data_IF_175070811305
#
_entry.id   IF_175070811305
#
_cell.length_a   1.000
_cell.length_b   1.000
_cell.length_c   1.000
_cell.angle_alpha   90.00
_cell.angle_beta   90.00
_cell.angle_gamma   90.00
#
_symmetry.space_group_name_H-M   'P 1'
#
loop_
_entity.id
_entity.type
_entity.pdbx_description
1 polymer ?
#
# COMPACT_ATOMS: atom_id res chain seq x y z
N UNK A 1 7.27 -18.27 0.29
CA UNK A 1 8.11 -17.01 -0.04
C UNK A 1 8.56 -16.31 1.04
N UNK A 2 9.37 -16.37 0.82
CA UNK A 2 10.09 -15.04 1.65
C UNK A 2 9.57 -13.67 1.93
N UNK A 3 8.94 -13.15 2.95
CA UNK A 3 8.59 -11.62 2.57
C UNK A 3 10.05 -10.98 2.94
N UNK A 4 9.75 -9.93 2.01
CA UNK A 4 10.39 -8.80 1.46
C UNK A 4 10.44 -8.26 0.61
N UNK A 5 10.72 -6.43 0.43
CA UNK A 5 10.69 -5.48 -0.04
C UNK A 5 9.86 -4.31 0.67
N UNK A 6 9.79 -4.68 2.26
CA UNK A 6 8.67 -3.55 2.42
C UNK A 6 9.57 -4.25 4.26
N UNK A 7 9.21 -2.84 5.09
CA UNK A 7 9.61 -3.22 6.40
C UNK A 7 7.94 -3.24 6.85
N UNK A 8 7.77 -4.44 7.01
CA UNK A 8 6.29 -4.55 7.29
C UNK A 8 5.87 -6.33 8.31
N UNK A 9 5.09 -6.61 8.83
CA UNK A 9 4.87 -7.85 9.49
C UNK A 9 3.90 -8.42 8.12
N UNK A 10 4.77 -9.68 8.19
CA UNK A 10 3.50 -10.67 7.37
C UNK A 10 2.15 -11.30 7.75
N UNK A 11 1.22 -11.85 7.20
CA UNK A 11 0.55 -12.83 7.39
C UNK A 11 1.10 -14.18 7.23
N UNK A 12 0.77 -15.15 8.07
CA UNK A 12 1.66 -16.29 8.17
C UNK A 12 0.67 -17.19 8.10
N UNK A 13 0.91 -18.19 7.48
CA UNK A 13 -0.12 -19.29 6.96
C UNK A 13 0.24 -21.03 6.83
N UNK A 14 -0.26 -21.96 6.78
CA UNK A 14 0.46 -23.29 6.33
C UNK A 14 -0.58 -23.68 4.87
N UNK A 15 0.41 -24.34 4.13
CA UNK A 15 0.00 -24.45 2.53
C UNK A 15 0.20 -26.03 2.70
N UNK A 16 -1.17 -27.05 3.26
CA UNK A 16 -1.56 -28.09 3.69
C UNK A 16 -1.37 -29.11 2.42
N UNK A 17 -1.14 -28.52 0.84
CA UNK A 17 -0.74 -29.46 -0.05
C UNK A 17 0.79 -29.72 -0.15
N UNK A 18 1.82 -28.61 -0.05
CA UNK A 18 3.53 -28.79 0.54
C UNK A 18 3.43 -29.32 1.66
N UNK A 19 2.94 -29.53 2.79
CA UNK A 19 2.69 -29.41 4.30
C UNK A 19 4.13 -27.97 5.04
N UNK A 20 3.95 -27.00 4.37
CA UNK A 20 4.99 -26.02 4.62
C UNK A 20 4.15 -24.78 5.56
N UNK A 21 5.39 -23.92 5.89
CA UNK A 21 4.43 -22.55 6.34
C UNK A 21 5.07 -21.45 5.51
N UNK A 22 3.92 -20.81 5.20
CA UNK A 22 4.30 -19.92 4.20
C UNK A 22 3.82 -18.19 4.80
N UNK A 23 4.62 -17.40 3.84
CA UNK A 23 3.98 -16.04 4.31
C UNK A 23 3.08 -15.45 3.20
N UNK A 24 1.90 -14.39 3.42
CA UNK A 24 1.57 -13.87 2.36
C UNK A 24 2.61 -12.78 1.94
N UNK A 25 2.63 -13.13 0.50
CA UNK A 25 3.68 -11.40 0.09
C UNK A 25 3.41 -10.39 0.77
N UNK A 26 4.05 -8.84 1.04
CA UNK A 26 3.97 -7.82 1.35
C UNK A 26 4.27 -6.66 0.67
N UNK A 27 5.36 -7.29 -0.18
CA UNK A 27 5.48 -6.31 -1.36
C UNK A 27 5.52 -7.12 -2.95
N UNK A 28 5.46 -6.69 -4.09
CA UNK A 28 5.74 -7.65 -5.14
C UNK A 28 7.67 -7.21 -5.88
N UNK A 29 8.51 -6.44 -4.88
CA UNK A 29 9.42 -6.00 -5.37
C UNK A 29 10.60 -6.60 -5.71
N UNK A 30 11.11 -8.17 -4.91
CA UNK A 30 12.40 -8.82 -5.11
C UNK A 30 11.53 -9.79 -6.32
N UNK A 31 10.30 -10.25 -6.48
CA UNK A 31 9.88 -10.79 -7.61
C UNK A 31 10.20 -10.23 -9.57
N UNK A 32 9.52 -8.55 -8.81
CA UNK A 32 10.35 -8.06 -10.64
C UNK A 32 11.27 -7.89 -10.60
N UNK A 33 12.00 -7.54 -9.55
CA UNK A 33 13.82 -7.11 -9.56
C UNK A 33 14.11 -8.46 -10.26
N UNK A 34 14.06 -9.73 -9.74
CA UNK A 34 14.35 -10.82 -10.93
C UNK A 34 13.99 -11.24 -12.20
N UNK A 35 12.57 -10.50 -12.53
CA UNK A 35 12.65 -10.33 -13.83
C UNK A 35 13.39 -9.05 -14.92
N UNK A 36 13.57 -8.46 -14.17
CA UNK A 36 14.29 -7.25 -14.56
C UNK A 36 16.03 -8.14 -14.91
N UNK A 37 16.45 -8.36 -13.80
CA UNK A 37 17.61 -9.49 -14.15
C UNK A 37 17.94 -10.31 -14.91
N UNK A 38 16.03 -11.15 -15.20
CA UNK A 38 16.06 -11.68 -16.62
C UNK A 38 16.06 -11.53 -17.77
N UNK A 39 16.38 -10.22 -17.99
CA UNK A 39 16.36 -9.25 -19.26
C UNK A 39 15.16 -8.43 -20.04
N UNK A 40 13.89 -8.58 -18.48
CA UNK A 40 12.82 -8.19 -18.88
C UNK A 40 13.33 -6.01 -18.69
N UNK A 41 13.24 -5.14 -19.90
CA UNK A 41 13.53 -4.37 -19.51
C UNK A 41 12.44 -3.19 -18.83
N UNK A 42 11.41 -3.31 -18.77
CA UNK A 42 10.26 -2.67 -18.37
C UNK A 42 9.47 -4.08 -17.29
N UNK A 43 8.73 -3.86 -16.56
CA UNK A 43 7.90 -4.41 -15.80
C UNK A 43 7.03 -4.07 -14.51
N UNK A 44 5.56 -4.57 -14.50
CA UNK A 44 4.65 -3.74 -13.59
C UNK A 44 3.98 -4.70 -13.28
N UNK A 45 3.52 -4.85 -11.70
CA UNK A 45 2.35 -5.29 -11.68
C UNK A 45 1.13 -4.46 -10.54
N UNK A 46 0.49 -4.89 -10.53
CA UNK A 46 -0.89 -4.20 -10.07
C UNK A 46 -1.55 -5.23 -9.22
N UNK A 47 -1.24 -5.60 -7.54
CA UNK A 47 -2.05 -6.64 -6.88
C UNK A 47 -2.03 -6.72 -5.80
N UNK A 48 -2.77 -7.54 -4.85
CA UNK A 48 -3.21 -7.29 -3.59
C UNK A 48 -1.52 -7.84 -2.81
N UNK A 49 -1.54 -6.97 -1.47
CA UNK A 49 -0.20 -7.32 -1.16
C UNK A 49 -1.04 -7.22 0.50
N UNK A 50 -0.32 -7.89 1.64
CA UNK A 50 -0.87 -8.23 2.72
C UNK A 50 0.09 -7.68 3.79
N UNK A 51 0.00 -6.92 5.07
CA UNK A 51 0.38 -6.63 5.79
C UNK A 51 -0.37 -6.27 7.51
N UNK A 52 0.18 -7.29 7.95
CA UNK A 52 -0.37 -7.80 9.40
C UNK A 52 -0.39 -6.40 10.64
N UNK A 53 -0.35 -4.98 10.27
CA UNK A 53 -0.81 -3.77 10.58
C UNK A 53 -2.06 -3.58 11.74
N UNK A 54 -1.81 -2.33 12.21
CA UNK A 54 -3.31 -1.53 12.29
C UNK A 54 -4.39 -1.65 11.09
N UNK A 55 -5.77 -1.15 11.33
CA UNK A 55 -6.75 -0.75 10.72
C UNK A 55 -6.81 0.84 11.36
N UNK A 56 -6.83 1.54 9.95
CA UNK A 56 -7.40 3.03 10.27
C UNK A 56 -8.22 3.23 8.63
N UNK A 57 -8.29 4.68 9.24
CA UNK A 57 -8.90 5.46 8.03
C UNK A 57 -7.95 5.11 6.62
N UNK A 58 -6.65 5.25 6.63
CA UNK A 58 -5.51 4.88 5.46
C UNK A 58 -4.86 3.68 5.35
N UNK A 59 -5.24 2.88 6.39
CA UNK A 59 -4.45 1.31 6.40
C UNK A 59 -5.59 0.53 6.61
N UNK A 60 -5.44 -0.69 5.84
CA UNK A 60 -5.94 -2.07 5.39
C UNK A 60 -5.16 -3.19 4.93
N UNK A 61 -5.16 -3.72 6.27
CA UNK A 61 -4.67 -5.11 6.28
C UNK A 61 -3.98 -5.84 4.85
N UNK A 62 -4.95 -5.37 4.12
CA UNK A 62 -5.22 -6.01 2.27
C UNK A 62 -5.30 -4.62 1.48
N UNK A 63 -4.40 -4.69 0.74
CA UNK A 63 -4.48 -3.19 -0.23
C UNK A 63 -4.10 -3.62 -1.64
N UNK A 64 -4.47 -2.71 -2.31
CA UNK A 64 -3.29 -2.85 -3.61
C UNK A 64 -2.67 -1.96 -3.80
N UNK A 65 -1.10 -2.20 -4.48
CA UNK A 65 -0.16 -1.90 -4.78
C UNK A 65 0.34 -1.86 -6.16
N UNK A 66 0.54 -0.96 -6.75
CA UNK A 66 0.96 -0.97 -8.11
C UNK A 66 2.98 -0.85 -8.03
N UNK A 67 3.22 -1.97 -8.07
CA UNK A 67 5.13 -1.41 -8.64
C UNK A 67 5.58 -1.79 -9.80
N UNK A 68 6.54 -0.93 -10.21
CA UNK A 68 7.15 -1.09 -11.64
C UNK A 68 8.97 -0.67 -11.53
N UNK A 69 9.07 -1.01 -12.36
CA UNK A 69 10.72 -1.24 -12.49
C UNK A 69 10.87 -1.14 -13.94
N UNK A 70 12.16 -0.39 -14.31
CA UNK A 70 13.21 -0.04 -15.75
C UNK A 70 13.91 0.10 -15.18
N UNK A 71 14.76 -1.16 -16.36
CA UNK A 71 16.01 -0.85 -16.30
C UNK A 71 16.64 0.92 -17.24
N UNK A 72 18.08 0.93 -16.85
CA UNK A 72 18.92 1.93 -17.67
C UNK A 72 17.94 3.40 -17.34
N UNK A 73 17.11 3.22 -15.74
CA UNK A 73 17.03 4.15 -15.32
C UNK A 73 17.48 4.76 -13.88
N UNK A 74 16.87 5.35 -13.30
CA UNK A 74 17.61 5.97 -11.76
C UNK A 74 15.95 6.66 -11.57
N UNK A 75 15.71 6.84 -9.86
CA UNK A 75 15.01 7.85 -9.12
C UNK A 75 14.74 9.04 -9.42
N UNK A 76 15.59 9.92 -10.88
CA UNK A 76 15.22 10.91 -11.19
C UNK A 76 14.20 10.48 -12.39
N UNK A 77 14.33 9.69 -13.17
CA UNK A 77 13.54 9.39 -14.22
C UNK A 77 12.19 8.45 -13.70
N UNK A 78 12.32 7.94 -12.11
CA UNK A 78 10.88 7.61 -11.67
C UNK A 78 10.29 9.07 -11.21
N UNK A 79 10.73 10.34 -10.84
CA UNK A 79 10.13 11.37 -10.50
C UNK A 79 9.30 11.78 -11.57
N UNK A 80 10.35 11.87 -12.42
CA UNK A 80 9.24 12.19 -13.87
C UNK A 80 8.38 11.81 -14.49
N UNK A 81 8.32 10.54 -14.03
CA UNK A 81 7.40 9.15 -14.54
C UNK A 81 6.49 9.65 -13.32
N UNK A 82 6.31 9.81 -12.53
CA UNK A 82 5.85 9.85 -11.19
C UNK A 82 4.72 11.16 -11.41
N UNK A 83 5.32 12.74 -11.44
CA UNK A 83 4.95 13.48 -11.93
C UNK A 83 4.15 13.79 -13.31
N UNK A 84 4.49 13.13 -14.26
CA UNK A 84 3.55 12.97 -15.98
C UNK A 84 2.61 12.26 -15.43
N UNK A 85 2.63 10.78 -14.80
CA UNK A 85 1.49 10.17 -14.08
C UNK A 85 0.56 11.03 -13.68
N UNK A 86 0.37 11.39 -12.11
CA UNK A 86 -0.42 12.46 -11.29
C UNK A 86 -0.95 13.22 -11.93
N UNK A 87 -0.42 14.38 -13.15
CA UNK A 87 -0.80 15.03 -13.70
C UNK A 87 -1.58 14.46 -14.73
N UNK A 88 -1.84 13.17 -15.81
CA UNK A 88 -2.51 12.92 -16.89
C UNK A 88 -3.56 12.60 -15.98
N UNK A 89 -3.69 11.80 -14.75
CA UNK A 89 -4.93 11.02 -14.16
C UNK A 89 -5.86 12.01 -13.64
N UNK A 90 -5.30 12.81 -13.03
CA UNK A 90 -6.00 14.69 -12.36
C UNK A 90 -6.59 15.16 -13.80
N UNK A 91 -6.25 14.87 -15.02
CA UNK A 91 -7.04 15.52 -15.58
C UNK A 91 -7.99 14.71 -16.80
N UNK A 92 -7.25 13.56 -16.70
CA UNK A 92 -8.57 12.39 -17.02
C UNK A 92 -9.77 11.47 -16.38
N UNK A 93 -9.05 11.74 -15.27
CA UNK A 93 -10.58 11.43 -13.90
C UNK A 93 -11.36 12.45 -13.69
N UNK A 94 -10.76 13.73 -13.51
CA UNK A 94 -11.13 15.19 -12.36
C UNK A 94 -11.34 15.72 -13.21
N UNK A 95 -11.03 15.86 -14.83
CA UNK A 95 -11.14 17.04 -15.94
C UNK A 95 -9.97 18.20 -15.70
N UNK A 96 -9.25 18.19 -14.72
CA UNK A 96 -8.32 19.25 -14.06
C UNK A 96 -7.37 18.72 -13.67
N UNK A 97 -5.80 19.55 -14.14
CA UNK A 97 -4.70 19.12 -12.86
C UNK A 97 -4.92 19.90 -11.81
N UNK A 98 -5.69 20.70 -11.28
CA UNK A 98 -6.00 20.56 -9.72
C UNK A 98 -7.62 19.85 -9.62
N UNK A 99 -7.32 19.49 -8.58
CA UNK A 99 -8.30 18.22 -7.55
C UNK A 99 -8.78 19.44 -6.45
N UNK A 100 -9.55 18.89 -5.87
CA UNK A 100 -9.89 19.27 -4.22
C UNK A 100 -10.44 17.89 -4.06
N UNK A 101 -9.39 17.98 -2.52
CA UNK A 101 -9.42 16.82 -1.31
C UNK A 101 -9.84 17.35 -0.19
N UNK A 102 -11.14 16.95 0.57
CA UNK A 102 -11.63 17.46 1.41
C UNK A 102 -11.30 19.24 2.17
N UNK A 103 -11.76 19.69 0.58
CA UNK A 103 -12.20 21.47 0.95
C UNK A 103 -10.46 21.67 0.57
N UNK A 104 -9.31 21.23 0.43
CA UNK A 104 -8.04 21.27 -0.29
C UNK A 104 -7.74 21.54 -1.52
N UNK A 105 -7.35 22.47 -2.09
CA UNK A 105 -6.89 22.49 -3.70
C UNK A 105 -5.68 21.79 -3.46
N UNK A 106 -5.53 20.83 -4.27
CA UNK A 106 -4.19 20.11 -5.19
C UNK A 106 -4.12 20.36 -6.20
N UNK A 107 -2.20 20.99 -6.06
CA UNK A 107 -2.44 21.45 -7.59
C UNK A 107 -0.88 20.20 -8.47
N UNK A 108 -1.45 19.83 -9.34
CA UNK A 108 -0.79 18.74 -10.12
C UNK A 108 -0.17 19.39 -11.56
N UNK A 109 -0.52 20.30 -11.88
CA UNK A 109 -0.09 21.76 -12.50
C UNK A 109 1.21 21.99 -12.87
N UNK A 110 1.54 22.21 -11.51
CA UNK A 110 2.82 22.55 -11.13
C UNK A 110 3.83 21.47 -10.77
N UNK A 111 5.32 22.33 -11.20
CA UNK A 111 6.47 21.02 -10.58
C UNK A 111 5.80 20.86 -9.10
N UNK A 112 6.27 19.28 -9.48
CA UNK A 112 6.26 19.31 -7.73
C UNK A 112 7.53 19.48 -6.63
N UNK A 113 7.28 20.39 -5.29
CA UNK A 113 8.72 20.60 -4.63
C UNK A 113 9.37 19.26 -4.39
N UNK A 114 10.76 19.88 -4.74
CA UNK A 114 11.75 18.67 -4.25
C UNK A 114 12.56 18.84 -3.45
N UNK A 115 12.57 18.49 -2.00
CA UNK A 115 13.57 18.36 -1.00
C UNK A 115 13.96 17.53 -0.20
N UNK A 116 15.55 17.23 0.05
CA UNK A 116 16.17 16.49 0.76
C UNK A 116 15.17 16.06 1.93
N UNK A 117 15.47 14.88 2.78
CA UNK A 117 14.85 14.79 4.32
C UNK A 117 14.84 15.85 5.13
N UNK A 118 16.59 16.00 4.82
CA UNK A 118 17.30 16.90 6.48
C UNK A 118 16.56 18.19 5.88
N UNK A 119 16.91 18.99 4.80
CA UNK A 119 16.16 20.10 4.05
C UNK A 119 15.12 20.33 4.60
N UNK A 120 14.06 19.64 4.30
CA UNK A 120 12.43 19.56 4.74
C UNK A 120 12.79 19.84 6.79
N UNK A 121 13.30 18.59 7.51
CA UNK A 121 13.53 18.92 8.94
C UNK A 121 14.09 20.04 9.52
N UNK A 122 15.32 20.40 8.49
CA UNK A 122 15.88 21.92 8.66
C UNK A 122 14.91 23.21 8.59
N UNK A 123 14.34 23.22 7.56
CA UNK A 123 12.81 23.93 6.91
C UNK A 123 11.68 24.21 8.35
N UNK A 124 11.26 23.13 8.98
CA UNK A 124 10.15 23.02 9.93
C UNK A 124 10.67 23.42 11.23
N UNK A 125 11.86 22.05 11.34
CA UNK A 125 12.55 22.47 13.23
C UNK A 125 13.53 23.62 13.46
N UNK A 126 14.44 23.75 12.41
CA UNK A 126 15.75 24.53 12.27
C UNK A 126 16.65 23.68 12.57
N UNK A 127 16.55 22.21 13.03
CA UNK A 127 17.79 21.06 13.42
C UNK A 127 18.46 20.98 11.46
N UNK A 128 19.41 21.15 12.00
CA UNK A 128 20.53 20.50 10.47
C UNK A 128 21.49 19.27 10.62
N UNK A 129 20.91 17.76 10.73
CA UNK A 129 21.58 16.69 10.52
C UNK A 129 22.46 16.77 9.60
N UNK A 130 23.09 17.19 8.73
CA UNK A 130 24.47 17.09 7.98
C UNK A 130 25.21 17.56 8.50
N UNK A 131 25.18 18.57 10.32
CA UNK A 131 26.21 18.99 10.69
C UNK A 131 26.05 18.12 12.28
N UNK A 132 25.54 17.20 12.25
CA UNK A 132 25.27 16.58 13.29
C UNK A 132 26.60 15.22 13.33
N UNK A 133 27.72 15.04 14.21
CA UNK A 133 28.52 14.12 14.26
C UNK A 133 28.18 12.74 14.33
N UNK A 134 27.33 12.31 15.03
CA UNK A 134 27.30 10.66 15.94
C UNK A 134 26.10 10.16 16.06
N UNK A 135 25.85 9.14 16.55
CA UNK A 135 24.47 8.80 16.89
C UNK A 135 24.25 9.32 17.78
N UNK A 136 25.40 9.30 18.79
CA UNK A 136 25.11 10.12 19.92
C UNK A 136 24.27 11.94 20.10
N UNK A 137 25.13 12.16 19.16
CA UNK A 137 24.93 13.66 19.57
C UNK A 137 23.41 14.04 18.85
N UNK A 138 22.48 12.63 17.66
CA UNK A 138 21.69 12.51 17.43
C UNK A 138 20.49 12.51 18.26
N UNK A 139 20.91 11.36 19.51
CA UNK A 139 20.06 11.09 20.33
C UNK A 139 19.45 12.28 21.35
N UNK A 140 20.77 12.95 21.45
CA UNK A 140 21.22 14.33 22.42
C UNK A 140 19.82 15.28 21.86
N UNK A 141 20.06 15.40 20.71
CA UNK A 141 18.30 16.24 19.85
C UNK A 141 17.25 15.51 19.96
N UNK A 142 17.18 14.34 19.94
CA UNK A 142 15.95 13.86 19.96
C UNK A 142 15.30 14.28 21.17
N UNK A 143 16.33 14.11 22.74
CA UNK A 143 15.61 14.24 24.04
C UNK A 143 15.50 15.75 23.82
N UNK A 144 16.23 16.57 23.56
CA UNK A 144 15.82 18.11 23.50
C UNK A 144 15.07 18.60 22.56
N UNK A 145 14.12 17.61 21.60
CA UNK A 145 12.93 17.73 21.21
C UNK A 145 11.89 17.20 21.33
N UNK A 146 11.99 16.29 22.62
CA UNK A 146 11.15 14.97 23.11
C UNK A 146 10.67 13.91 21.95
N UNK A 147 11.62 13.82 21.27
CA UNK A 147 11.26 12.37 19.93
C UNK A 147 11.40 11.05 20.42
N UNK A 148 10.93 10.45 20.72
CA UNK A 148 10.86 9.38 21.06
C UNK A 148 11.68 8.12 20.36
N UNK A 149 12.89 7.36 21.15
CA UNK A 149 13.41 6.49 20.12
C UNK A 149 13.85 5.38 20.64
N UNK A 150 14.08 4.24 20.26
CA UNK A 150 14.48 2.97 20.69
C UNK A 150 16.56 3.16 20.78
N UNK A 151 16.99 2.50 22.09
CA UNK A 151 18.53 2.31 22.46
C UNK A 151 19.25 2.09 21.02
N UNK A 152 18.95 0.69 20.39
CA UNK A 152 19.24 0.35 18.52
C UNK A 152 19.26 1.44 17.21
N UNK A 153 18.73 2.58 17.96
CA UNK A 153 18.25 3.24 16.89
C UNK A 153 19.80 4.49 16.40
N UNK A 154 19.86 4.01 15.32
CA UNK A 154 21.48 5.23 15.03
C UNK A 154 21.17 6.46 14.41
N UNK A 155 22.17 7.36 14.03
CA UNK A 155 21.37 8.98 13.41
C UNK A 155 20.31 8.70 12.14
N UNK A 156 20.90 7.49 11.55
CA UNK A 156 19.68 7.79 10.29
C UNK A 156 17.84 7.33 11.14
N UNK A 157 18.13 6.18 11.64
CA UNK A 157 16.31 6.33 11.91
C UNK A 157 16.19 7.49 13.19
N UNK A 158 16.93 8.02 14.03
CA UNK A 158 16.58 10.01 14.62
C UNK A 158 15.91 10.51 13.55
N UNK A 159 17.07 10.35 12.43
CA UNK A 159 16.64 11.92 11.48
C UNK A 159 14.98 11.42 10.43
N UNK A 160 14.75 10.05 10.30
CA UNK A 160 13.01 9.35 10.02
C UNK A 160 12.19 9.84 11.18
N UNK A 161 12.77 9.53 12.62
CA UNK A 161 11.25 10.21 13.42
C UNK A 161 11.35 11.04 13.54
N UNK A 162 12.40 12.44 13.28
CA UNK A 162 12.50 13.67 12.73
C UNK A 162 11.48 14.31 11.67
N UNK A 163 11.93 13.71 10.42
CA UNK A 163 10.77 14.03 9.64
C UNK A 163 9.57 13.55 9.94
N UNK A 164 9.15 12.35 10.52
CA UNK A 164 8.49 11.71 10.87
C UNK A 164 6.76 12.63 11.77
N UNK A 165 7.72 13.32 12.82
CA UNK A 165 6.93 14.03 13.88
C UNK A 165 6.83 15.19 13.53
N UNK A 166 7.91 16.18 12.65
CA UNK A 166 7.61 17.34 12.21
C UNK A 166 7.23 17.70 10.76
N UNK A 167 7.32 17.29 9.74
CA UNK A 167 7.50 17.47 8.40
C UNK A 167 6.17 16.82 7.71
N UNK A 168 6.01 15.30 8.18
CA UNK A 168 4.57 14.96 7.77
C UNK A 168 3.27 15.62 7.20
N UNK A 169 3.09 16.16 8.47
CA UNK A 169 1.98 16.97 8.29
C UNK A 169 1.67 18.43 7.91
N UNK A 170 3.35 18.67 7.28
CA UNK A 170 3.06 20.17 6.42
C UNK A 170 2.96 20.10 5.57
N UNK A 171 3.38 18.45 4.84
CA UNK A 171 3.16 18.45 3.12
C UNK A 171 1.95 18.55 2.69
N UNK A 172 1.34 19.08 1.73
CA UNK A 172 -0.40 19.55 1.81
C UNK A 172 -0.09 19.53 0.36
N UNK A 173 0.99 20.52 -0.73
CA UNK A 173 0.95 19.98 -1.97
C UNK A 173 2.31 19.21 -2.47
N UNK A 174 2.29 18.36 -3.63
CA UNK A 174 2.69 17.52 -3.67
C UNK A 174 4.27 17.66 -3.63
N UNK A 175 4.87 17.14 -2.82
CA UNK A 175 6.27 17.03 -2.51
C UNK A 175 7.18 16.21 -2.63
N UNK A 176 8.40 15.31 -3.46
CA UNK A 176 9.48 14.72 -3.30
C UNK A 176 10.27 14.90 -1.93
N UNK A 177 10.63 13.98 -1.12
CA UNK A 177 11.41 13.77 -0.15
C UNK A 177 12.37 13.07 -0.57
N UNK A 178 13.57 13.71 -0.81
CA UNK A 178 14.88 12.63 -1.22
C UNK A 178 15.75 12.00 -0.09
N UNK A 179 16.92 11.42 -0.41
CA UNK A 179 18.12 11.36 -0.37
C UNK A 179 17.44 10.74 1.34
N UNK A 180 17.07 9.69 1.45
CA UNK A 180 16.92 9.44 2.59
C UNK A 180 18.43 8.67 3.29
N UNK A 181 18.48 8.30 4.64
CA UNK A 181 19.56 7.79 5.05
C UNK A 181 19.68 6.28 4.67
N UNK A 182 20.86 5.99 5.08
CA UNK A 182 21.31 4.24 4.60
C UNK A 182 20.67 3.12 5.43
N UNK A 183 20.22 3.89 6.64
CA UNK A 183 19.97 2.85 7.60
C UNK A 183 18.55 2.42 7.62
N UNK A 184 17.74 3.15 7.06
CA UNK A 184 16.13 2.90 7.01
C UNK A 184 15.95 2.30 5.22
N UNK A 185 16.98 2.37 4.26
CA UNK A 185 16.80 2.18 2.80
C UNK A 185 17.62 1.01 2.38
N UNK A 186 17.31 -0.12 3.06
CA UNK A 186 18.20 -1.53 2.87
C UNK A 186 18.16 -2.22 0.78
N UNK A 187 17.25 -1.93 0.32
CA UNK A 187 17.19 -2.10 -1.07
C UNK A 187 17.50 -1.13 -1.61
N UNK A 188 18.29 0.14 -1.51
CA UNK A 188 18.25 1.08 -2.51
C UNK A 188 19.87 1.42 -2.57
N UNK A 189 20.32 1.77 -3.78
CA UNK A 189 21.64 2.35 -3.90
C UNK A 189 22.32 3.72 -3.53
N UNK A 190 23.22 3.32 -2.75
CA UNK A 190 23.49 4.76 -2.04
C UNK A 190 24.06 5.59 -3.16
N UNK A 191 24.11 6.88 -2.86
CA UNK A 191 24.20 8.22 -3.32
C UNK A 191 26.26 8.39 -3.59
N UNK A 192 26.57 8.74 -4.86
CA UNK A 192 27.88 8.65 -4.67
C UNK A 192 28.71 9.82 -4.00
N UNK A 193 27.82 10.94 -3.81
CA UNK A 193 28.21 11.79 -3.25
C UNK A 193 28.42 11.70 -1.61
N UNK A 194 27.00 11.28 -1.20
CA UNK A 194 27.41 10.88 0.31
C UNK A 194 26.75 9.65 0.85
N UNK A 195 27.78 8.64 0.65
CA UNK A 195 27.43 7.31 1.22
C UNK A 195 26.15 7.31 2.45
N UNK A 196 26.00 7.96 3.37
CA UNK A 196 25.10 8.15 4.60
C UNK A 196 23.91 7.90 3.92
N UNK A 197 23.78 8.41 2.51
CA UNK A 197 21.99 8.73 1.78
C UNK A 197 22.59 7.85 0.70
N UNK A 198 20.97 7.38 0.63
CA UNK A 198 20.51 7.09 -0.57
C UNK A 198 19.83 7.53 -1.36
N UNK A 199 19.68 6.98 -2.63
CA UNK A 199 19.00 7.55 -4.22
C UNK A 199 17.59 7.28 -4.07
N UNK A 200 17.08 7.75 -3.19
CA UNK A 200 15.36 7.54 -2.69
C UNK A 200 14.74 8.39 -2.72
N UNK A 201 13.49 8.62 -3.08
CA UNK A 201 12.20 9.57 -3.01
C UNK A 201 11.15 8.63 -2.30
N UNK A 202 10.19 9.70 -1.44
CA UNK A 202 8.71 9.41 -1.17
C UNK A 202 8.06 10.58 -1.56
N UNK A 203 7.02 10.37 -2.64
CA UNK A 203 5.77 11.73 -3.12
C UNK A 203 5.06 11.47 -1.85
N UNK A 204 4.96 12.97 -1.22
CA UNK A 204 3.90 13.01 -0.16
C UNK A 204 2.59 14.59 -1.02
N UNK A 205 1.52 13.87 -1.03
CA UNK A 205 0.52 14.57 -1.09
C UNK A 205 -0.58 14.17 0.00
N UNK A 206 -0.91 15.71 0.51
CA UNK A 206 -1.93 16.36 1.61
C UNK A 206 -1.68 15.05 2.93
N UNK A 207 -0.60 15.46 3.19
CA UNK A 207 0.07 14.60 4.32
C UNK A 207 0.53 13.13 4.35
N UNK A 208 0.01 12.51 3.06
CA UNK A 208 0.03 11.06 2.40
C UNK A 208 1.13 10.74 1.47
N UNK A 209 2.18 9.76 2.06
CA UNK A 209 3.03 9.04 1.35
C UNK A 209 1.99 8.42 0.60
N UNK A 210 2.06 8.67 -1.26
CA UNK A 210 1.72 8.42 -2.08
C UNK A 210 2.30 7.24 -3.01
N UNK A 211 3.52 7.46 -2.80
CA UNK A 211 4.87 6.58 -3.70
C UNK A 211 5.61 6.37 -2.70
N UNK A 212 6.77 5.11 -3.43
CA UNK A 212 8.30 5.37 -3.04
C UNK A 212 9.03 4.93 -3.22
N UNK A 213 10.03 5.25 -4.25
CA UNK A 213 10.98 5.00 -5.04
C UNK A 213 12.58 5.36 -4.98
N UNK A 214 13.29 4.21 -5.66
CA UNK A 214 14.31 4.30 -5.98
C UNK A 214 15.22 4.29 -7.14
N UNK A 215 16.55 4.98 -7.23
CA UNK A 215 17.51 3.38 -7.95
C UNK A 215 17.91 2.72 -7.12
N UNK A 216 17.87 1.30 -7.58
CA UNK A 216 17.78 -0.07 -7.35
C UNK A 216 19.31 -0.32 -6.54
N UNK A 217 19.32 -1.00 -5.89
CA UNK A 217 20.76 -1.25 -5.17
C UNK A 217 20.90 -2.88 -6.19
N UNK A 218 22.44 -2.78 -7.19
CA UNK A 218 22.40 -3.53 -7.96
C UNK A 218 23.65 -3.97 -7.54
N UNK A 219 24.55 -3.95 -6.49
CA UNK A 219 25.72 -4.80 -6.48
C UNK A 219 24.99 -5.32 -4.90
N UNK A 220 25.74 -7.11 -5.45
CA UNK A 220 25.22 -8.14 -4.65
C UNK A 220 26.17 -8.52 -3.41
N UNK A 221 27.66 -7.50 -3.33
CA UNK A 221 28.13 -7.50 -1.91
C UNK A 221 27.73 -6.18 -1.45
N UNK A 222 27.05 -5.66 -1.68
CA UNK A 222 26.69 -4.23 -0.37
C UNK A 222 24.84 -4.45 0.18
N UNK A 223 24.65 -5.15 -0.96
CA UNK A 223 23.26 -6.13 -0.50
C UNK A 223 23.35 -7.19 0.31
N UNK A 224 24.38 -8.27 -0.31
CA UNK A 224 24.84 -8.58 1.33
C UNK A 224 24.75 -8.05 2.83
N UNK A 225 25.62 -6.96 2.81
CA UNK A 225 25.93 -6.29 3.59
C UNK A 225 24.76 -5.68 4.34
N UNK A 226 23.65 -5.31 3.34
CA UNK A 226 22.61 -4.56 3.93
C UNK A 226 21.89 -5.91 4.77
N UNK A 227 21.47 -7.00 4.17
CA UNK A 227 20.47 -7.69 4.45
C UNK A 227 21.31 -8.57 5.64
N UNK A 228 22.35 -8.75 5.61
CA UNK A 228 23.36 -8.88 7.16
C UNK A 228 22.61 -7.60 8.13
N UNK A 229 22.75 -6.49 8.30
CA UNK A 229 22.51 -5.65 8.83
C UNK A 229 20.69 -6.03 9.27
N UNK A 230 19.76 -6.10 8.80
CA UNK A 230 18.21 -6.07 8.87
C UNK A 230 18.23 -7.21 10.04
N UNK A 231 19.19 -8.49 9.41
CA UNK A 231 19.03 -9.88 10.17
C UNK A 231 19.36 -9.02 11.72
N UNK A 232 20.68 -8.31 11.85
CA UNK A 232 20.77 -7.96 13.81
C UNK A 232 19.71 -7.59 13.83
N UNK A 233 19.17 -5.97 13.22
CA UNK A 233 17.79 -5.67 13.43
C UNK A 233 16.97 -6.30 13.99
N UNK A 234 16.69 -7.72 13.46
CA UNK A 234 15.55 -8.42 13.67
C UNK A 234 15.79 -9.35 15.37
N UNK A 235 16.89 -9.45 15.08
CA UNK A 235 17.82 -10.55 16.35
C UNK A 235 17.63 -9.12 17.73
N UNK A 236 17.73 -8.13 17.24
CA UNK A 236 17.62 -7.01 18.42
C UNK A 236 16.18 -6.69 18.62
N UNK A 237 14.90 -7.30 18.06
CA UNK A 237 13.41 -7.28 18.28
C UNK A 237 12.69 -6.46 17.47
N UNK A 238 13.73 -6.84 16.08
CA UNK A 238 12.64 -5.52 15.41
C UNK A 238 11.96 -6.64 14.52
N UNK A 239 10.54 -6.52 14.72
CA UNK A 239 10.06 -7.60 13.64
C UNK A 239 9.34 -7.06 12.41
N UNK A 240 9.53 -6.33 12.15
CA UNK A 240 9.51 -5.57 10.69
C UNK A 240 10.74 -5.66 9.19
N UNK A 241 11.87 -6.01 10.63
CA UNK A 241 13.04 -6.37 9.41
C UNK A 241 13.15 -7.29 8.33
N UNK A 242 13.54 -7.07 7.46
CA UNK A 242 14.00 -7.72 6.44
C UNK A 242 14.69 -9.01 6.45
N UNK A 243 14.57 -10.16 5.87
CA UNK A 243 15.60 -11.43 5.84
C UNK A 243 16.32 -11.05 4.69
N UNK A 244 17.58 -11.88 5.10
CA UNK A 244 18.08 -12.43 4.27
C UNK A 244 17.53 -13.00 2.94
N UNK A 245 17.45 -13.18 1.39
CA UNK A 245 17.18 -13.34 0.84
C UNK A 245 18.38 -13.84 -0.43
N UNK A 246 18.62 -15.54 -0.33
CA UNK A 246 19.71 -15.72 -0.76
C UNK A 246 19.60 -16.27 -2.42
N UNK A 247 18.38 -16.72 -2.88
CA UNK A 247 17.74 -16.47 -4.20
C UNK A 247 17.88 -15.20 -4.85
N UNK A 248 17.36 -14.34 -3.83
CA UNK A 248 17.74 -12.50 -4.83
C UNK A 248 19.40 -12.40 -4.84
N UNK A 249 20.06 -12.34 -3.47
CA UNK A 249 21.22 -12.46 -3.83
C UNK A 249 21.99 -13.14 -5.13
N UNK A 250 21.53 -14.65 -5.15
CA UNK A 250 22.37 -15.58 -6.71
C UNK A 250 21.49 -14.38 -7.71
N UNK A 251 20.46 -14.19 -7.64
CA UNK A 251 20.03 -13.37 -9.00
C UNK A 251 20.63 -11.98 -9.50
N UNK A 252 21.20 -11.43 -8.04
CA UNK A 252 21.86 -10.37 -8.17
C UNK A 252 23.45 -10.42 -8.49
N UNK A 253 23.71 -11.80 -8.20
CA UNK A 253 25.77 -12.07 -8.94
C UNK A 253 25.30 -12.48 -10.47
N UNK A 254 24.39 -12.71 -11.11
CA UNK A 254 24.33 -13.07 -12.55
C UNK A 254 24.16 -11.48 -13.01
N UNK A 255 23.69 -10.41 -12.19
CA UNK A 255 23.80 -8.98 -12.87
C UNK A 255 22.58 -8.60 -13.09
N UNK A 256 22.29 -6.74 -12.20
CA UNK A 256 20.96 -6.40 -12.94
C UNK A 256 21.16 -5.66 -13.40
N UNK A 257 20.85 -4.34 -14.68
CA UNK A 257 21.01 -3.42 -14.63
C UNK A 257 20.81 -2.02 -13.42
N UNK A 258 21.41 -0.99 -14.45
CA UNK A 258 21.08 -0.08 -13.50
C UNK A 258 19.85 0.14 -13.88
N UNK A 259 18.67 0.61 -12.58
CA UNK A 259 17.28 0.23 -12.68
C UNK A 259 16.45 0.91 -11.72
N UNK A 260 15.96 1.95 -12.07
CA UNK A 260 14.29 2.64 -11.32
C UNK A 260 13.52 1.87 -10.97
N UNK A 261 13.24 1.64 -9.26
CA UNK A 261 11.86 1.51 -9.25
C UNK A 261 10.82 2.18 -8.45
N UNK A 262 9.53 1.88 -8.41
CA UNK A 262 8.69 2.46 -7.68
C UNK A 262 7.42 1.89 -6.89
N UNK A 263 6.52 1.96 -6.02
CA UNK A 263 5.31 1.15 -5.58
C UNK A 263 4.60 2.33 -5.46
N UNK A 264 3.82 2.04 -6.06
CA UNK A 264 2.51 3.42 -5.72
C UNK A 264 1.28 2.62 -5.20
N UNK A 265 0.92 3.15 -3.81
CA UNK A 265 -0.54 3.31 -3.04
C UNK A 265 -1.73 3.72 -4.25
N UNK A 266 -2.84 2.64 -4.82
CA UNK A 266 -3.29 2.51 -5.22
C UNK A 266 -4.73 3.18 -5.09
N UNK A 267 -4.91 2.32 -3.86
CA UNK A 267 -6.26 2.75 -3.02
C UNK A 267 -6.20 4.50 -2.75
N UNK A 268 -5.16 4.84 -1.88
CA UNK A 268 -5.02 5.78 -1.34
C UNK A 268 -5.01 6.56 -2.72
N UNK A 269 -4.49 6.67 -3.75
CA UNK A 269 -4.61 6.97 -5.32
C UNK A 269 -5.96 7.86 -5.25
N UNK A 270 -6.94 6.25 -5.66
CA UNK A 270 -8.18 6.67 -5.69
C UNK A 270 -8.96 7.27 -4.53
N UNK A 271 -8.51 7.14 -3.40
CA UNK A 271 -9.36 8.17 -2.24
C UNK A 271 -8.77 9.47 -2.45
N UNK A 272 -7.61 9.84 -3.27
CA UNK A 272 -7.23 10.99 -3.49
C UNK A 272 -8.08 12.14 -4.62
N UNK A 273 -8.34 10.83 -5.87
CA UNK A 273 -8.66 11.69 -7.02
C UNK A 273 -10.46 11.20 -6.55
N UNK A 274 -10.93 10.49 -5.98
CA UNK A 274 -12.37 10.45 -5.87
C UNK A 274 -12.97 11.34 -4.22
N UNK A 275 -12.34 12.11 -3.90
CA UNK A 275 -12.53 12.85 -2.42
C UNK A 275 -13.24 11.73 -1.17
N UNK A 276 -12.48 10.80 -1.50
CA UNK A 276 -12.76 9.65 -0.15
C UNK A 276 -12.14 9.60 0.68
N UNK A 277 -12.70 9.81 2.17
CA UNK A 277 -12.17 10.28 3.03
C UNK A 277 -11.50 8.91 4.03
N UNK A 278 -11.79 7.53 3.79
CA UNK A 278 -11.15 6.98 4.20
C UNK A 278 -11.20 5.47 3.33
N UNK A 279 -9.98 4.57 3.35
CA UNK A 279 -9.51 3.24 2.45
C UNK A 279 -10.86 2.39 2.06
N UNK A 280 -11.64 2.57 3.52
CA UNK A 280 -12.98 1.17 3.07
C UNK A 280 -13.88 2.17 2.43
N UNK A 281 -13.64 3.49 1.63
CA UNK A 281 -14.72 3.29 0.80
C UNK A 281 -14.52 3.55 -0.98
N UNK A 282 -12.99 3.29 -0.65
CA UNK A 282 -12.62 2.62 -2.04
C UNK A 282 -12.19 1.09 -2.04
N UNK A 283 -12.47 0.87 -1.28
CA UNK A 283 -12.51 -1.30 -1.00
C UNK A 283 -13.54 -1.64 -1.50
N UNK A 284 -14.00 -2.74 -2.44
CA UNK A 284 -15.69 -3.33 -2.41
C UNK A 284 -15.84 -4.19 -1.17
N UNK A 285 -14.77 -4.91 -0.84
CA UNK A 285 -14.75 -5.61 0.58
C UNK A 285 -13.72 -4.93 1.00
N UNK A 286 -14.11 -4.26 2.55
CA UNK A 286 -12.61 -3.89 3.39
C UNK A 286 -13.12 -4.65 4.45
N UNK A 287 -11.93 -4.99 5.07
CA UNK A 287 -12.08 -5.96 6.66
C UNK A 287 -12.41 -5.14 7.61
N UNK A 288 -13.03 -5.22 8.36
CA UNK A 288 -13.60 -4.76 9.17
C UNK A 288 -13.73 -5.73 10.14
N UNK A 289 -13.64 -4.64 11.74
CA UNK A 289 -13.65 -5.33 13.12
C UNK A 289 -15.62 -6.35 13.26
N UNK A 290 -14.93 -7.22 13.62
CA UNK A 290 -16.50 -7.82 13.70
C UNK A 290 -17.43 -7.00 15.22
N UNK A 291 -18.83 -6.55 14.41
CA UNK A 291 -19.50 -6.03 15.44
C UNK A 291 -19.79 -7.54 16.61
N UNK A 292 -19.43 -7.42 17.86
CA UNK A 292 -19.51 -8.33 18.71
C UNK A 292 -18.34 -9.33 19.29
N UNK A 293 -16.97 -8.72 19.30
CA UNK A 293 -16.09 -9.61 19.75
C UNK A 293 -15.74 -8.99 20.96
N UNK A 294 -16.60 -9.28 22.27
CA UNK A 294 -16.96 -9.39 23.62
C UNK A 294 -15.79 -10.45 23.69
N UNK A 295 -14.37 -10.21 24.93
CA UNK A 295 -13.89 -10.92 25.89
C UNK A 295 -14.79 -11.85 26.14
N UNK A 296 -14.31 -13.06 26.52
CA UNK A 296 -15.51 -13.86 27.81
C UNK A 296 -15.13 -13.77 28.67
N UNK A 297 -16.15 -12.54 29.22
CA UNK A 297 -17.07 -12.94 30.76
C UNK A 297 -18.03 -12.04 30.97
N UNK A 298 -19.01 -13.03 31.59
CA UNK A 298 -20.57 -12.47 31.86
C UNK A 298 -21.77 -11.89 31.36
N UNK A 299 -22.13 -12.53 30.62
CA UNK A 299 -23.43 -12.75 30.90
C UNK A 299 -24.46 -11.64 30.85
N UNK A 300 -25.11 -10.43 30.85
CA UNK A 300 -26.15 -9.39 31.19
C UNK A 300 -27.06 -9.25 30.28
N UNK A 301 -28.57 -9.98 30.20
CA UNK A 301 -29.09 -9.66 29.58
C UNK A 301 -29.72 -7.95 29.90
N UNK A 302 -30.16 -7.24 28.65
CA UNK A 302 -30.90 -6.31 28.72
C UNK A 302 -31.17 -5.65 27.25
N UNK A 303 -32.52 -5.99 26.90
CA UNK A 303 -33.33 -5.80 25.73
C UNK A 303 -33.69 -4.01 25.64
N UNK A 304 -33.11 -3.55 23.97
CA UNK A 304 -33.54 -2.12 23.75
C UNK A 304 -33.82 -2.44 22.84
N UNK A 305 -34.73 -1.64 22.10
CA UNK A 305 -35.33 -1.08 20.90
C UNK A 305 -33.88 -0.91 19.63
N UNK A 306 -34.03 -1.87 18.63
CA UNK A 306 -33.68 -1.39 17.59
C UNK A 306 -34.13 -1.64 16.13
N UNK A 307 -35.23 -0.57 15.86
CA UNK A 307 -35.01 -0.22 14.24
C UNK A 307 -34.52 -0.44 13.65
N UNK A 308 -33.64 -1.20 12.89
CA UNK A 308 -32.97 -2.18 12.31
C UNK A 308 -33.06 -2.39 10.85
N UNK A 309 -32.36 -2.29 9.38
CA UNK A 309 -33.28 -2.91 8.80
C UNK A 309 -32.52 -4.76 8.44
N UNK A 310 -31.91 -5.20 9.38
CA UNK A 310 -30.79 -6.36 9.58
C UNK A 310 -31.53 -6.67 10.96
N UNK A 311 -32.37 -8.21 11.32
CA UNK A 311 -32.22 -8.81 12.56
C UNK A 311 -31.42 -9.56 12.51
N UNK A 312 -29.85 -9.60 13.33
CA UNK A 312 -28.75 -10.63 13.29
C UNK A 312 -29.48 -11.74 13.79
N UNK A 313 -29.38 -13.21 13.40
CA UNK A 313 -29.49 -14.44 13.73
C UNK A 313 -30.16 -15.05 14.63
N UNK A 314 -31.48 -15.45 13.39
CA UNK A 314 -31.61 -16.63 13.01
C UNK A 314 -30.54 -17.52 12.48
N UNK A 315 -30.16 -18.95 13.18
CA UNK A 315 -29.46 -19.53 12.88
C UNK A 315 -29.88 -20.62 12.15
N UNK A 316 -29.24 -19.95 10.25
CA UNK A 316 -29.61 -20.43 9.28
C UNK A 316 -29.03 -21.89 9.66
N UNK A 317 -30.05 -22.58 9.53
CA UNK A 317 -30.41 -24.33 9.30
C UNK A 317 -30.05 -24.62 8.07
N UNK A 318 -28.52 -25.03 7.94
CA UNK A 318 -28.70 -25.61 6.85
C UNK A 318 -28.59 -27.36 6.04
N UNK A 319 -29.53 -27.80 7.15
CA UNK A 319 -30.17 -29.02 6.67
C UNK A 319 -31.30 -28.72 6.17
N UNK A 320 -31.96 -27.69 5.72
CA UNK A 320 -33.25 -27.15 5.22
C UNK A 320 -32.67 -26.18 4.06
N UNK A 321 -31.70 -26.46 3.75
CA UNK A 321 -31.65 -25.89 2.52
C UNK A 321 -30.91 -26.57 1.24
N UNK A 322 -31.93 -26.18 0.09
CA UNK A 322 -31.77 -27.28 -1.20
C UNK A 322 -30.72 -26.04 -1.74
N UNK A 323 -29.36 -26.31 -1.82
CA UNK A 323 -28.63 -26.24 -2.67
C UNK A 323 -28.48 -26.56 -4.02
N UNK A 324 -28.99 -25.41 -4.48
CA UNK A 324 -28.99 -26.12 -6.08
C UNK A 324 -27.03 -25.89 -6.59
N UNK A 325 -26.80 -27.05 -7.76
CA UNK A 325 -25.37 -27.14 -7.73
C UNK A 325 -25.41 -25.57 -8.49
N UNK A 326 -24.44 -24.95 -8.49
CA UNK A 326 -23.82 -23.56 -9.11
C UNK A 326 -23.84 -23.67 -10.62
N UNK A 327 -23.55 -24.83 -11.06
CA UNK A 327 -23.46 -25.07 -12.57
C UNK A 327 -23.93 -26.23 -12.37
N UNK A 328 -24.60 -26.60 -13.62
CA UNK A 328 -25.50 -28.17 -14.33
C UNK A 328 -24.30 -28.75 -15.38
N UNK A 329 -23.75 -27.99 -15.91
CA UNK A 329 -22.57 -28.18 -17.26
C UNK A 329 -21.59 -27.64 -16.70
N UNK A 330 -20.33 -27.78 -16.98
CA UNK A 330 -18.83 -27.11 -17.74
C UNK A 330 -19.33 -26.31 -19.03
N UNK A 331 -18.71 -25.02 -19.04
CA UNK A 331 -19.14 -24.00 -20.23
C UNK A 331 -17.89 -23.97 -20.12
N UNK A 332 -17.63 -24.41 -21.96
CA UNK A 332 -16.56 -24.25 -22.83
C UNK A 332 -15.77 -22.93 -22.63
N UNK A 333 -14.97 -22.38 -22.96
CA UNK A 333 -13.87 -21.53 -22.89
C UNK A 333 -14.78 -19.91 -24.40
N UNK A 334 -15.05 -20.81 -24.95
CA UNK A 334 -15.61 -20.31 -26.14
C UNK A 334 -17.08 -19.79 -26.34
N UNK A 335 -17.57 -20.80 -25.30
CA UNK A 335 -18.92 -19.57 -24.54
C UNK A 335 -19.10 -18.75 -23.33
N UNK A 336 -17.83 -19.21 -22.38
CA UNK A 336 -17.40 -18.24 -21.33
C UNK A 336 -16.77 -16.66 -22.22
N UNK A 337 -16.13 -16.94 -23.20
CA UNK A 337 -16.01 -15.68 -23.88
C UNK A 337 -16.60 -14.87 -24.34
N UNK A 338 -18.15 -15.37 -25.01
CA UNK A 338 -19.03 -14.68 -25.20
C UNK A 338 -19.83 -13.86 -24.22
N UNK A 339 -19.24 -13.71 -22.61
CA UNK A 339 -20.17 -13.39 -21.42
C UNK A 339 -19.89 -11.89 -21.32
N UNK A 340 -20.70 -11.33 -21.34
CA UNK A 340 -20.51 -9.40 -21.49
C UNK A 340 -20.20 -9.83 -19.56
N UNK A 341 -19.35 -9.01 -19.23
CA UNK A 341 -19.92 -8.51 -17.77
C UNK A 341 -19.41 -6.78 -17.81
N UNK A 342 -19.90 -6.55 -17.11
CA UNK A 342 -20.22 -4.79 -16.51
C UNK A 342 -20.19 -4.98 -15.25
N UNK A 343 -19.87 -3.40 -14.76
CA UNK A 343 -20.07 -2.88 -13.69
C UNK A 343 -21.40 -1.66 -14.06
N UNK A 344 -22.55 -1.82 -13.21
CA UNK A 344 -23.55 -0.94 -13.59
C UNK A 344 -23.96 -0.61 -12.49
N UNK A 345 -24.69 0.72 -12.26
CA UNK A 345 -24.90 1.74 -11.23
C UNK A 345 -26.44 1.07 -11.11
N UNK A 346 -26.79 0.96 -10.11
CA UNK A 346 -28.19 0.64 -8.86
C UNK A 346 -29.09 2.17 -9.33
N UNK A 347 -29.87 2.18 -9.98
CA UNK A 347 -31.01 3.27 -9.98
C UNK A 347 -31.84 3.07 -9.08
N UNK A 348 -32.34 2.25 -8.81
CA UNK A 348 -33.73 1.86 -7.95
C UNK A 348 -33.75 0.79 -7.85
N UNK A 349 -33.77 -0.08 -6.02
CA UNK A 349 -34.29 -1.17 -5.64
C UNK A 349 -35.52 -1.28 -4.92
N UNK A 350 -35.91 -2.04 -5.25
CA UNK A 350 -37.51 -2.44 -4.99
C UNK A 350 -38.11 -3.76 -4.55
N UNK A 351 -38.91 -4.27 -3.92
CA UNK A 351 -39.50 -5.58 -3.47
C UNK A 351 -40.40 -6.26 -4.57
N UNK A 352 -40.10 -7.37 -5.18
CA UNK A 352 -41.01 -8.01 -5.39
C UNK A 352 -42.70 -7.66 -4.94
N UNK A 353 -43.75 -7.34 -5.68
CA UNK A 353 -45.16 -7.76 -4.91
C UNK A 353 -45.31 -9.18 -4.99
N UNK A 354 -45.59 -9.56 -3.98
CA UNK A 354 -45.93 -10.99 -3.76
C UNK A 354 -45.09 -12.46 -3.93
N UNK A 355 -43.28 -11.81 -3.83
CA UNK A 355 -42.41 -12.38 -3.29
C UNK A 355 -41.60 -12.15 -2.14
N UNK A 356 -40.92 -13.14 -1.15
CA UNK A 356 -40.70 -12.94 0.18
C UNK A 356 -39.02 -13.03 -0.15
N UNK A 357 -38.69 -13.33 -1.60
CA UNK A 357 -37.06 -13.49 -1.83
C UNK A 357 -36.75 -12.46 -2.72
N UNK A 358 -37.11 -11.96 -3.98
CA UNK A 358 -36.82 -11.23 -5.17
C UNK A 358 -36.94 -9.72 -4.64
N UNK A 359 -35.87 -9.39 -4.92
CA UNK A 359 -35.53 -7.94 -4.96
C UNK A 359 -35.46 -7.44 -6.79
N UNK A 360 -36.37 -6.40 -6.94
CA UNK A 360 -36.12 -5.75 -8.43
C UNK A 360 -35.36 -4.81 -8.49
N UNK A 361 -34.36 -4.93 -9.53
CA UNK A 361 -33.16 -3.65 -9.14
C UNK A 361 -33.66 -2.92 -10.54
N UNK A 362 -33.55 -1.56 -10.82
CA UNK A 362 -33.31 -1.17 -12.00
C UNK A 362 -31.68 -0.06 -12.39
N UNK A 363 -31.34 -0.75 -13.15
CA UNK A 363 -29.74 -0.64 -13.32
C UNK A 363 -29.35 -0.32 -14.38
N UNK A 364 -28.40 1.15 -14.86
CA UNK A 364 -27.57 1.90 -15.21
C UNK A 364 -26.28 1.24 -16.12
N UNK A 365 -26.36 0.70 -17.46
CA UNK A 365 -25.05 -0.36 -17.63
C UNK A 365 -24.14 0.62 -18.76
N UNK A 366 -24.50 2.07 -18.61
CA UNK A 366 -24.19 2.89 -19.70
C UNK A 366 -24.44 2.91 -20.82
N UNK A 367 -25.40 2.49 -21.45
CA UNK A 367 -25.66 2.01 -22.60
C UNK A 367 -27.17 3.14 -23.22
N UNK A 368 -27.47 3.99 -22.25
CA UNK A 368 -28.72 5.18 -22.18
C UNK A 368 -29.77 4.40 -22.36
N UNK A 369 -29.86 2.90 -22.01
CA UNK A 369 -31.20 2.50 -21.39
C UNK A 369 -31.30 1.83 -20.16
N UNK A 370 -31.99 1.62 -19.34
CA UNK A 370 -32.09 1.04 -18.00
C UNK A 370 -32.51 -0.27 -18.17
N UNK A 371 -31.59 -1.14 -17.33
CA UNK A 371 -32.30 -2.34 -17.15
C UNK A 371 -32.86 -3.00 -15.95
N UNK A 372 -33.85 -3.56 -16.17
CA UNK A 372 -34.76 -4.18 -15.23
C UNK A 372 -33.96 -5.85 -15.02
N UNK A 373 -33.78 -6.07 -13.67
CA UNK A 373 -32.95 -6.88 -13.30
C UNK A 373 -33.88 -8.01 -11.60
N UNK A 374 -34.23 -9.16 -11.84
CA UNK A 374 -34.88 -9.39 -10.64
C UNK A 374 -33.98 -10.38 -9.97
N UNK A 375 -33.47 -10.40 -8.50
CA UNK A 375 -32.70 -10.97 -8.04
C UNK A 375 -32.72 -11.38 -6.62
N UNK A 376 -32.33 -13.17 -5.89
CA UNK A 376 -32.94 -13.18 -5.31
C UNK A 376 -31.44 -13.03 -4.16
N UNK A 377 -30.65 -11.65 -4.37
CA UNK A 377 -30.10 -11.12 -3.11
C UNK A 377 -30.91 -10.48 -1.83
N UNK A 378 -30.66 -11.36 -0.64
CA UNK A 378 -31.36 -11.16 0.57
C UNK A 378 -30.16 -10.81 1.56
#
# INVERSE_FOLDING_TARGET
SNAGGAAARPFETHYNALNEDVKLRISLELYLKRLIVGGLERVYEIGRVFRNEGVDTRHNPEFTLMELYQAYTDYYGMMELTESMFRYLAEKVCGSTKISYNGIEIDFGKPFERLTMVDAIKKYTGVDFDQVADDAEAKKIADEHHVEYEERHKKGDIVNLFFEEFCEEKLIQPTFIMDHPIEISPLTKKKPSDPTKVERFELFINTWEMCNAYSELNDPIDQRERFAAQDANAAAGDDEAEHTDEDFLNALEIGMPPTGGIGYGIDRLVMLLTDSQAIRDVLLFPTMKSEGGSDSDSVSETAGDNNGFFTPNEKIDFSKVDIEPLFADEVDFETFSRSDFRAVKVKECSAVPKSKKLLQFTLDDGTGTDRTILSGIH
#
